data_IF_020481852558
#
_entry.id   IF_020481852558
#
_cell.length_a   1.000
_cell.length_b   1.000
_cell.length_c   1.000
_cell.angle_alpha   90.00
_cell.angle_beta   90.00
_cell.angle_gamma   90.00
#
_symmetry.space_group_name_H-M   'P 1'
#
loop_
_entity.id
_entity.type
_entity.pdbx_description
1 polymer ?
#
# COMPACT_ATOMS: atom_id res chain seq x y z
N UNK A 1 -65.34 17.35 -4.44
CA UNK A 1 -64.23 16.97 -5.27
C UNK A 1 -62.95 17.58 -5.99
N UNK A 2 -63.19 18.88 -5.75
CA UNK A 2 -61.64 19.39 -6.27
C UNK A 2 -60.12 19.52 -4.96
N UNK A 3 -60.75 19.22 -3.53
CA UNK A 3 -59.95 18.91 -2.39
C UNK A 3 -59.27 17.65 -2.50
N UNK A 4 -60.02 16.35 -2.96
CA UNK A 4 -59.53 15.50 -3.13
C UNK A 4 -58.25 14.96 -4.47
N UNK A 5 -58.55 15.39 -5.34
CA UNK A 5 -58.03 15.77 -5.92
C UNK A 5 -56.31 16.01 -5.55
N UNK A 6 -56.47 17.60 -5.16
CA UNK A 6 -55.21 18.29 -4.84
C UNK A 6 -54.42 17.66 -3.86
N UNK A 7 -55.09 16.90 -3.08
CA UNK A 7 -53.73 15.74 -1.92
C UNK A 7 -53.53 14.73 -2.69
N UNK A 8 -54.29 13.91 -3.79
CA UNK A 8 -53.44 12.88 -4.42
C UNK A 8 -52.90 13.55 -5.39
N UNK A 9 -52.38 14.73 -5.93
CA UNK A 9 -51.61 15.30 -6.56
C UNK A 9 -50.55 15.58 -5.60
N UNK A 10 -50.50 16.22 -4.25
CA UNK A 10 -49.47 16.48 -3.46
C UNK A 10 -49.00 14.63 -3.11
N UNK A 11 -49.54 13.61 -2.83
CA UNK A 11 -49.04 12.18 -2.36
C UNK A 11 -48.10 11.41 -3.43
N UNK A 12 -48.80 12.29 -4.84
CA UNK A 12 -47.69 11.68 -5.92
C UNK A 12 -46.63 12.20 -5.91
N UNK A 13 -46.69 13.35 -6.11
CA UNK A 13 -45.37 14.31 -6.12
C UNK A 13 -44.39 14.10 -4.79
N UNK A 14 -44.98 13.79 -3.90
CA UNK A 14 -44.15 13.52 -2.94
C UNK A 14 -43.50 11.80 -2.94
N UNK A 15 -44.20 11.16 -3.64
CA UNK A 15 -43.78 9.47 -3.86
C UNK A 15 -42.66 9.61 -5.23
N UNK A 16 -42.61 10.51 -6.32
CA UNK A 16 -41.73 10.42 -7.05
C UNK A 16 -40.47 11.24 -6.80
N UNK A 17 -40.71 12.07 -5.48
CA UNK A 17 -39.65 13.02 -4.97
C UNK A 17 -38.55 12.02 -4.43
N UNK A 18 -39.16 10.96 -3.31
CA UNK A 18 -38.66 9.96 -2.69
C UNK A 18 -37.78 8.69 -3.65
N UNK A 19 -38.56 8.49 -4.88
CA UNK A 19 -37.75 7.86 -6.24
C UNK A 19 -36.83 8.41 -6.47
N UNK A 20 -36.87 9.91 -6.34
CA UNK A 20 -35.81 10.24 -7.37
C UNK A 20 -34.40 10.56 -5.98
N UNK A 21 -34.70 10.78 -5.41
CA UNK A 21 -33.60 10.74 -4.40
C UNK A 21 -33.60 9.04 -4.17
N UNK A 22 -33.77 8.22 -3.75
CA UNK A 22 -32.90 6.82 -3.70
C UNK A 22 -32.05 6.50 -4.95
N UNK A 23 -32.76 7.41 -6.07
CA UNK A 23 -32.03 7.13 -7.40
C UNK A 23 -30.62 7.57 -7.12
N UNK A 24 -30.68 9.24 -6.84
CA UNK A 24 -29.76 9.57 -6.48
C UNK A 24 -28.36 8.99 -5.70
N UNK A 25 -29.06 8.51 -4.93
CA UNK A 25 -28.36 7.89 -3.54
C UNK A 25 -27.19 6.57 -3.70
N UNK A 26 -28.48 5.95 -4.87
CA UNK A 26 -28.02 4.58 -5.27
C UNK A 26 -26.93 4.63 -6.64
N UNK A 27 -26.71 5.87 -7.44
CA UNK A 27 -26.27 6.24 -7.92
C UNK A 27 -24.43 6.94 -7.40
N UNK A 28 -24.54 7.64 -6.58
CA UNK A 28 -23.85 7.98 -5.47
C UNK A 28 -22.77 6.45 -4.58
N UNK A 29 -23.45 5.97 -4.62
CA UNK A 29 -22.98 4.66 -3.78
C UNK A 29 -22.17 3.91 -4.78
N UNK A 30 -22.91 3.84 -5.82
CA UNK A 30 -22.03 2.48 -7.03
C UNK A 30 -20.72 3.42 -7.35
N UNK A 31 -20.76 4.65 -8.01
CA UNK A 31 -19.76 5.74 -8.51
C UNK A 31 -18.68 5.49 -7.29
N UNK A 32 -19.33 5.19 -5.80
CA UNK A 32 -18.04 5.28 -4.48
C UNK A 32 -17.62 3.66 -4.62
N UNK A 33 -17.98 2.75 -5.01
CA UNK A 33 -17.74 1.59 -5.06
C UNK A 33 -16.79 1.06 -6.31
N UNK A 34 -16.75 1.30 -7.24
CA UNK A 34 -16.25 1.15 -8.41
C UNK A 34 -14.84 1.72 -8.76
N UNK A 35 -14.61 2.45 -7.59
CA UNK A 35 -13.08 3.02 -7.47
C UNK A 35 -12.37 1.91 -6.75
N UNK A 36 -12.57 1.04 -6.10
CA UNK A 36 -12.08 0.24 -5.45
C UNK A 36 -12.13 -1.48 -6.18
N UNK A 37 -12.19 -1.94 -7.22
CA UNK A 37 -11.75 -2.61 -8.25
C UNK A 37 -10.26 -2.27 -8.02
N UNK A 38 -9.77 -2.69 -6.37
CA UNK A 38 -8.59 -3.16 -7.26
C UNK A 38 -7.84 -4.75 -7.77
N UNK A 39 -7.77 -3.87 -8.91
CA UNK A 39 -6.88 -4.78 -9.99
C UNK A 39 -5.99 -5.56 -9.02
N UNK A 40 -5.86 -7.15 -8.91
CA UNK A 40 -4.49 -7.53 -8.50
C UNK A 40 -3.66 -7.10 -9.14
N UNK A 41 -2.98 -6.39 -9.22
CA UNK A 41 -2.10 -5.58 -9.65
C UNK A 41 -1.17 -5.95 -9.52
N UNK A 42 0.27 -6.54 -10.16
CA UNK A 42 1.26 -7.21 -10.29
C UNK A 42 2.08 -6.23 -8.58
N UNK A 43 2.68 -6.64 -7.74
CA UNK A 43 2.84 -5.58 -6.70
C UNK A 43 4.17 -4.98 -8.01
N UNK A 44 3.79 -3.31 -6.87
CA UNK A 44 4.26 -2.31 -7.63
C UNK A 44 5.95 -2.58 -7.33
N UNK A 45 6.99 -2.11 -8.02
CA UNK A 45 8.35 -2.41 -7.85
C UNK A 45 9.39 -0.85 -7.69
N UNK A 46 10.00 -1.10 -6.82
CA UNK A 46 10.50 0.45 -6.41
C UNK A 46 11.97 0.09 -6.12
N UNK A 47 12.74 1.18 -6.22
CA UNK A 47 14.21 1.31 -6.05
C UNK A 47 13.92 1.67 -4.55
N UNK A 48 15.04 1.17 -3.57
CA UNK A 48 15.19 1.37 -2.42
C UNK A 48 14.96 2.78 -1.75
N UNK A 49 15.20 4.06 -2.57
CA UNK A 49 15.06 5.44 -2.27
C UNK A 49 13.82 5.99 -2.40
N UNK A 50 13.38 5.38 -3.62
CA UNK A 50 11.73 5.53 -4.08
C UNK A 50 10.55 5.34 -2.94
N UNK A 51 11.00 4.01 -2.64
CA UNK A 51 10.19 2.86 -1.89
C UNK A 51 10.20 4.02 -0.18
N UNK A 52 11.52 4.42 0.27
CA UNK A 52 11.20 4.93 1.54
C UNK A 52 10.42 6.24 1.33
N UNK A 53 10.98 7.23 0.10
CA UNK A 53 10.08 8.46 -0.45
C UNK A 53 8.91 8.10 0.28
N UNK A 54 8.47 7.29 -0.27
CA UNK A 54 6.39 6.70 0.05
C UNK A 54 6.42 7.24 1.56
N UNK A 55 7.04 6.99 2.44
CA UNK A 55 6.47 7.21 3.91
C UNK A 55 6.87 8.68 4.37
N UNK A 56 7.80 9.29 3.33
CA UNK A 56 8.12 10.74 3.64
C UNK A 56 7.91 11.72 2.61
N UNK A 57 6.30 12.36 2.60
CA UNK A 57 6.02 13.49 1.52
C UNK A 57 5.87 14.64 2.28
N UNK A 58 6.65 15.81 1.65
CA UNK A 58 6.75 16.93 2.07
C UNK A 58 6.93 17.30 4.05
N UNK A 59 7.98 16.32 4.73
CA UNK A 59 8.31 16.08 5.42
C UNK A 59 7.42 15.64 6.99
N UNK A 60 5.92 14.78 6.05
CA UNK A 60 5.24 14.50 7.20
C UNK A 60 5.09 12.71 6.88
N UNK A 61 4.97 12.00 7.82
CA UNK A 61 4.45 10.75 7.79
C UNK A 61 3.40 9.76 6.81
N UNK A 62 3.60 8.78 6.16
CA UNK A 62 2.24 8.59 5.34
C UNK A 62 2.66 6.88 5.56
N UNK A 63 1.30 6.95 6.42
CA UNK A 63 1.25 5.78 6.85
C UNK A 63 0.08 4.53 5.78
N UNK A 64 -0.28 5.68 4.81
CA UNK A 64 -1.25 4.68 3.73
C UNK A 64 -0.47 3.54 3.08
N UNK A 65 0.83 3.54 2.99
CA UNK A 65 1.37 2.72 2.46
C UNK A 65 2.12 1.49 3.26
N UNK A 66 1.72 1.46 4.78
CA UNK A 66 1.59 0.61 5.50
C UNK A 66 0.77 -0.53 5.14
N UNK A 67 1.86 -2.07 5.64
CA UNK A 67 0.51 -3.18 5.28
C UNK A 67 0.39 -3.42 3.95
N UNK A 68 1.24 -2.84 2.87
CA UNK A 68 0.93 -3.14 1.88
C UNK A 68 2.40 -3.64 1.01
N UNK A 69 2.17 -4.72 0.53
CA UNK A 69 3.20 -5.73 -0.33
C UNK A 69 3.40 -4.69 -1.76
N UNK A 70 5.02 -4.84 -1.69
CA UNK A 70 5.77 -3.81 -2.66
C UNK A 70 7.26 -5.13 -2.73
N UNK A 71 7.58 -4.91 -4.04
CA UNK A 71 8.91 -5.13 -4.44
C UNK A 71 10.10 -4.22 -4.53
N UNK A 72 10.67 -4.21 -3.48
CA UNK A 72 12.24 -3.17 -3.56
C UNK A 72 13.12 -3.96 -3.57
N UNK A 73 13.60 -3.56 -4.90
CA UNK A 73 15.24 -3.89 -5.60
C UNK A 73 16.07 -2.63 -5.09
N UNK A 74 17.74 -3.95 -4.67
CA UNK A 74 18.72 -3.40 -4.02
C UNK A 74 20.04 -3.84 -4.14
N UNK A 75 20.80 -3.25 -3.44
CA UNK A 75 21.79 -3.96 -3.63
C UNK A 75 22.64 -4.26 -1.46
N UNK A 76 22.56 -5.76 -1.93
CA UNK A 76 22.20 -6.26 -0.38
C UNK A 76 23.91 -5.78 0.21
N UNK A 77 24.08 -5.35 1.01
CA UNK A 77 25.13 -4.82 1.92
C UNK A 77 25.44 -5.22 3.01
N UNK A 78 24.59 -5.48 3.93
CA UNK A 78 24.81 -6.21 5.02
C UNK A 78 23.86 -7.32 5.18
N UNK A 79 24.31 -8.26 6.14
CA UNK A 79 23.73 -8.98 6.91
C UNK A 79 23.94 -9.62 8.36
N UNK A 80 22.73 -9.46 9.24
CA UNK A 80 23.28 -9.70 10.68
C UNK A 80 22.18 -10.94 11.22
N UNK A 81 22.85 -12.03 11.08
CA UNK A 81 22.60 -13.11 11.68
C UNK A 81 21.68 -13.04 13.08
N UNK A 82 22.32 -12.79 13.64
CA UNK A 82 21.63 -12.17 15.36
C UNK A 82 20.15 -11.63 15.53
N UNK A 83 20.12 -10.69 14.49
CA UNK A 83 18.69 -9.96 14.92
C UNK A 83 17.76 -10.32 13.46
N UNK A 84 18.45 -11.41 12.25
CA UNK A 84 17.66 -11.87 11.45
C UNK A 84 17.57 -10.52 10.17
N UNK A 85 18.50 -9.78 10.52
CA UNK A 85 18.11 -8.55 9.70
C UNK A 85 18.94 -8.53 8.45
N UNK A 86 18.89 -7.83 6.94
CA UNK A 86 19.52 -7.41 6.18
C UNK A 86 19.23 -5.69 5.87
N UNK A 87 20.06 -5.43 5.12
CA UNK A 87 20.02 -3.67 4.42
C UNK A 87 20.63 -4.16 3.27
N UNK A 88 19.54 -3.24 2.31
CA UNK A 88 19.53 -3.12 1.14
C UNK A 88 20.20 -1.44 0.61
N UNK A 89 21.14 -1.39 -0.26
CA UNK A 89 21.02 -0.20 -0.76
C UNK A 89 20.60 0.07 -1.66
N UNK A 90 20.21 1.58 -2.41
CA UNK A 90 19.55 1.78 -3.63
C UNK A 90 20.63 1.38 -4.66
N UNK A 91 20.58 1.09 -6.22
CA UNK A 91 20.97 1.40 -7.15
C UNK A 91 21.62 2.23 -7.24
N UNK A 92 21.08 3.43 -7.47
CA UNK A 92 21.32 5.04 -8.21
C UNK A 92 21.96 5.60 -7.46
N UNK A 93 21.42 5.52 -5.32
CA UNK A 93 21.63 6.35 -4.46
C UNK A 93 22.72 5.70 -3.68
N UNK A 94 24.05 5.43 -3.29
CA UNK A 94 24.50 5.20 -2.23
C UNK A 94 24.05 5.63 -1.12
N UNK A 95 23.68 6.75 -0.59
CA UNK A 95 23.18 7.45 0.66
C UNK A 95 21.58 6.60 1.01
N UNK A 96 21.24 5.81 0.64
CA UNK A 96 19.95 5.83 0.47
C UNK A 96 19.77 4.16 1.33
N UNK A 97 19.38 3.54 1.96
CA UNK A 97 19.41 2.77 2.79
C UNK A 97 17.99 2.12 3.27
N UNK A 98 17.63 0.79 3.01
CA UNK A 98 16.64 0.18 3.65
C UNK A 98 16.76 -1.36 4.49
N UNK A 99 16.67 -1.11 5.91
CA UNK A 99 16.46 -2.27 7.08
C UNK A 99 14.94 -2.81 6.56
N UNK A 100 15.33 -4.31 6.94
CA UNK A 100 14.37 -5.48 6.64
C UNK A 100 14.30 -6.52 7.36
N UNK A 101 13.71 -6.77 8.07
CA UNK A 101 13.60 -8.05 8.87
C UNK A 101 13.40 -9.43 8.15
N UNK A 102 13.94 -10.40 8.43
CA UNK A 102 13.68 -11.69 7.36
C UNK A 102 13.20 -12.65 8.21
N UNK A 103 12.05 -12.97 8.41
CA UNK A 103 11.42 -13.82 9.36
C UNK A 103 12.41 -15.46 9.37
N UNK A 104 12.48 -15.92 10.50
CA UNK A 104 13.34 -16.84 10.46
C UNK A 104 13.13 -18.24 9.66
N UNK A 105 11.97 -18.72 9.25
CA UNK A 105 11.96 -19.37 8.16
C UNK A 105 11.98 -19.64 6.58
N UNK A 106 13.11 -17.96 6.45
CA UNK A 106 13.03 -17.40 5.15
C UNK A 106 14.57 -17.04 5.33
N UNK A 107 14.86 -16.99 6.55
CA UNK A 107 16.82 -16.97 6.55
C UNK A 107 17.65 -17.29 6.32
N UNK A 108 17.20 -19.25 5.77
CA UNK A 108 18.25 -20.02 4.68
C UNK A 108 18.27 -19.57 3.49
N UNK A 109 17.55 -18.75 2.84
CA UNK A 109 17.71 -18.02 1.41
C UNK A 109 18.36 -17.10 1.45
N UNK A 110 18.79 -16.26 2.47
CA UNK A 110 19.48 -15.40 2.97
C UNK A 110 20.91 -15.59 3.03
N UNK A 111 21.59 -16.98 2.75
CA UNK A 111 22.31 -17.25 2.94
C UNK A 111 23.26 -17.60 1.49
N UNK A 112 22.31 -17.67 0.50
CA UNK A 112 22.55 -18.16 -0.87
C UNK A 112 22.96 -16.49 -1.02
N UNK A 113 22.73 -15.85 -1.13
CA UNK A 113 23.15 -14.32 -1.61
C UNK A 113 24.65 -13.15 -1.12
N UNK A 114 25.37 -13.15 -1.50
CA UNK A 114 26.89 -12.73 -1.46
C UNK A 114 26.15 -11.20 -1.14
N UNK A 115 27.21 -10.12 0.06
CA UNK A 115 27.23 -9.11 -0.49
C UNK A 115 27.58 -8.09 -1.29
N UNK A 116 26.56 -7.21 -1.83
CA UNK A 116 27.06 -6.34 -3.03
C UNK A 116 26.38 -6.77 -4.34
N UNK A 117 25.82 -8.35 -3.97
CA UNK A 117 24.64 -8.90 -4.99
C UNK A 117 23.72 -7.98 -5.26
N UNK A 118 22.90 -7.89 -6.13
CA UNK A 118 21.33 -7.30 -6.72
C UNK A 118 20.18 -8.43 -6.20
N UNK A 119 19.61 -8.15 -5.42
CA UNK A 119 18.59 -8.39 -5.11
C UNK A 119 17.05 -7.90 -4.97
N UNK A 120 15.77 -8.55 -5.04
CA UNK A 120 14.73 -7.56 -4.92
C UNK A 120 13.99 -8.82 -3.05
N UNK A 121 13.23 -7.88 -2.61
CA UNK A 121 12.64 -8.70 -1.49
C UNK A 121 11.18 -7.98 -2.07
N UNK A 122 10.35 -9.18 -1.39
CA UNK A 122 8.43 -8.43 -1.30
C UNK A 122 8.64 -7.57 0.18
N UNK A 123 8.14 -6.51 0.33
CA UNK A 123 8.75 -5.69 1.36
C UNK A 123 7.60 -5.92 2.07
N UNK A 124 6.79 -5.62 3.36
CA UNK A 124 6.09 -5.61 3.84
C UNK A 124 6.07 -4.49 5.21
N UNK A 125 5.86 -3.19 5.16
CA UNK A 125 6.25 -1.93 6.27
C UNK A 125 5.04 -2.53 6.88
N UNK A 126 5.17 -2.99 8.59
CA UNK A 126 4.80 -2.89 9.67
C UNK A 126 4.30 -1.79 10.44
N UNK A 127 5.21 -0.71 10.77
CA UNK A 127 5.31 0.17 11.36
C UNK A 127 6.48 1.29 11.03
N UNK A 128 6.23 2.26 11.23
CA UNK A 128 7.41 3.67 11.15
C UNK A 128 8.37 3.77 12.48
N UNK A 129 9.29 4.32 12.21
CA UNK A 129 10.38 4.35 13.25
C UNK A 129 10.03 6.15 13.55
N UNK A 130 10.55 6.72 14.36
CA UNK A 130 10.54 8.05 15.29
C UNK A 130 10.98 8.87 13.83
N UNK A 131 11.91 8.84 13.44
CA UNK A 131 12.77 9.22 11.56
C UNK A 131 11.55 8.95 10.80
N UNK A 132 10.36 8.45 10.89
CA UNK A 132 9.56 7.91 9.93
C UNK A 132 9.98 6.80 8.96
N UNK A 133 11.37 6.34 9.20
CA UNK A 133 11.77 5.30 8.63
C UNK A 133 10.55 4.19 8.94
N UNK A 134 10.35 3.64 7.26
CA UNK A 134 9.91 2.20 7.54
C UNK A 134 10.32 0.71 7.88
N UNK A 135 9.77 0.46 9.34
CA UNK A 135 10.09 -1.18 9.61
C UNK A 135 9.51 -2.03 8.91
N UNK A 136 10.45 -3.35 7.95
CA UNK A 136 9.88 -3.89 7.10
C UNK A 136 10.21 -4.79 7.19
N UNK A 137 9.28 -6.01 6.79
CA UNK A 137 9.40 -7.68 6.88
C UNK A 137 9.42 -7.82 5.67
N UNK A 138 10.39 -9.25 5.73
CA UNK A 138 10.56 -9.57 3.97
C UNK A 138 9.42 -10.88 3.81
N UNK A 139 8.70 -10.39 2.76
CA UNK A 139 7.46 -11.73 2.66
C UNK A 139 8.61 -12.84 1.47
N UNK A 140 9.43 -12.14 0.82
CA UNK A 140 9.93 -12.79 -0.05
C UNK A 140 11.63 -12.36 -0.83
N UNK A 141 12.12 -13.02 -1.21
CA UNK A 141 13.57 -12.61 -1.48
C UNK A 141 14.32 -13.09 -3.15
N UNK A 142 14.56 -12.36 -4.05
CA UNK A 142 15.23 -13.16 -5.34
C UNK A 142 16.27 -12.31 -5.40
N UNK A 143 17.24 -12.94 -6.91
CA UNK A 143 17.74 -12.05 -7.45
C UNK A 143 17.39 -11.74 -8.59
N UNK A 144 17.85 -10.30 -8.88
CA UNK A 144 17.69 -9.28 -9.81
C UNK A 144 18.11 -10.02 -10.90
#
# INVERSE_FOLDING_TARGET
MKRVKRALLFCIFGFLVVIIFSLILDSNLQGAQESKLIKEDEPSTYGVGSYVDLFILDGSPHCEYLFVDVIVNGKLTHVDEDTHTIVLQDLNDESRYLRAIVPKEKWTKVKFFSKGQKIYINAYAIKLTYFNEPIVEVREIGKI
#
